data_IF_813488280945
#
_entry.id   IF_813488280945
#
_cell.length_a   1.000
_cell.length_b   1.000
_cell.length_c   1.000
_cell.angle_alpha   90.00
_cell.angle_beta   90.00
_cell.angle_gamma   90.00
#
_symmetry.space_group_name_H-M   'P 1'
#
loop_
_entity.id
_entity.type
_entity.pdbx_description
1 polymer ?
#
# COMPACT_ATOMS: atom_id res chain seq x y z
N UNK A 1 -20.27 14.30 13.57
CA UNK A 1 -19.83 13.50 12.67
C UNK A 1 -19.06 14.17 12.12
N UNK A 2 -17.68 13.65 11.60
CA UNK A 2 -16.30 15.11 11.01
C UNK A 2 -17.08 15.07 9.34
N UNK A 3 -17.51 16.54 8.96
CA UNK A 3 -17.78 16.54 7.95
C UNK A 3 -17.14 16.42 6.78
N UNK A 4 -15.70 16.73 6.78
CA UNK A 4 -14.80 17.08 6.51
C UNK A 4 -15.17 15.97 4.74
N UNK A 5 -14.65 17.18 3.72
CA UNK A 5 -14.64 16.53 2.44
C UNK A 5 -13.05 15.11 2.41
N UNK A 6 -13.43 14.46 1.35
CA UNK A 6 -11.70 13.64 0.64
C UNK A 6 -10.46 13.84 0.82
N UNK A 7 -10.15 15.17 0.23
CA UNK A 7 -9.20 15.94 0.48
C UNK A 7 -8.38 16.29 1.65
N UNK A 8 -9.53 16.62 2.71
CA UNK A 8 -9.53 17.12 4.03
C UNK A 8 -9.25 15.59 5.36
N UNK A 9 -10.15 14.67 5.04
CA UNK A 9 -9.54 13.39 5.52
C UNK A 9 -8.12 12.99 5.47
N UNK A 10 -7.35 12.86 3.80
CA UNK A 10 -6.49 12.66 3.68
C UNK A 10 -5.17 13.84 4.39
N UNK A 11 -5.54 15.38 4.28
CA UNK A 11 -4.64 15.98 4.85
C UNK A 11 -4.86 16.01 6.52
N UNK A 12 -5.70 14.95 6.79
CA UNK A 12 -6.17 14.74 8.45
C UNK A 12 -4.98 13.76 9.01
N UNK A 13 -4.93 12.68 7.95
CA UNK A 13 -4.41 11.70 8.39
C UNK A 13 -2.96 11.93 7.85
N UNK A 14 -2.16 12.62 6.94
CA UNK A 14 -0.81 12.91 6.84
C UNK A 14 -0.40 13.94 7.96
N UNK A 15 -1.22 15.09 8.13
CA UNK A 15 -1.11 15.86 9.75
C UNK A 15 -1.03 14.78 10.88
N UNK A 16 -1.71 13.68 10.88
CA UNK A 16 -1.36 13.03 12.30
C UNK A 16 0.03 11.72 11.78
N UNK A 17 -0.03 11.10 11.00
CA UNK A 17 1.17 10.46 10.58
C UNK A 17 2.44 11.43 10.66
N UNK A 18 2.54 13.09 10.36
CA UNK A 18 3.76 13.62 10.87
C UNK A 18 3.87 13.80 12.07
N UNK A 19 2.96 14.00 13.21
CA UNK A 19 2.78 14.12 14.45
C UNK A 19 3.26 12.28 14.77
N UNK A 20 3.18 11.52 14.19
CA UNK A 20 3.58 10.28 14.62
C UNK A 20 2.51 9.44 15.17
N UNK A 21 1.44 9.75 15.11
CA UNK A 21 -0.07 10.00 15.68
C UNK A 21 -0.52 8.54 14.69
N UNK A 22 -0.05 7.54 14.47
CA UNK A 22 -0.79 6.26 13.81
C UNK A 22 -2.17 6.02 13.99
N UNK A 23 -2.36 5.88 15.12
CA UNK A 23 -3.93 5.75 15.18
C UNK A 23 -5.10 6.12 15.08
N UNK A 24 -4.82 7.96 14.67
CA UNK A 24 -5.37 8.74 13.92
C UNK A 24 -5.69 8.97 12.49
N UNK A 25 -3.78 8.11 12.19
CA UNK A 25 -3.69 8.60 10.83
C UNK A 25 -4.67 7.52 10.35
N UNK A 26 -4.28 6.42 10.63
CA UNK A 26 -5.46 5.10 10.31
C UNK A 26 -6.98 5.45 10.48
N UNK A 27 -7.46 6.19 11.80
CA UNK A 27 -8.83 5.98 11.36
C UNK A 27 -9.23 7.29 10.28
N UNK A 28 -8.54 8.41 9.92
CA UNK A 28 -8.74 9.22 9.22
C UNK A 28 -9.03 8.73 7.65
N UNK A 29 -7.57 7.45 7.19
CA UNK A 29 -7.62 7.08 6.24
C UNK A 29 -8.73 5.86 5.73
N UNK A 30 -9.25 5.07 6.99
CA UNK A 30 -10.21 4.24 6.78
C UNK A 30 -11.90 5.26 6.62
N UNK A 31 -11.96 6.04 7.33
CA UNK A 31 -13.24 6.65 7.29
C UNK A 31 -13.05 7.68 5.87
N UNK A 32 -11.82 8.14 5.10
CA UNK A 32 -11.87 8.48 3.74
C UNK A 32 -12.63 7.05 3.06
N UNK A 33 -11.94 6.09 3.02
CA UNK A 33 -12.32 5.28 2.01
C UNK A 33 -13.58 4.61 2.36
N UNK A 34 -13.82 4.90 3.53
CA UNK A 34 -15.53 4.15 4.14
C UNK A 34 -16.44 5.58 3.64
N UNK A 35 -16.12 6.54 3.13
CA UNK A 35 -17.58 7.33 2.75
C UNK A 35 -16.98 8.28 0.65
N UNK A 36 -16.15 7.77 0.86
CA UNK A 36 -15.70 8.11 -0.73
C UNK A 36 -14.86 7.01 -1.07
N UNK A 37 -15.30 5.65 -1.51
CA UNK A 37 -14.78 4.73 -1.89
C UNK A 37 -14.54 4.87 -3.62
N UNK A 38 -14.81 5.89 -4.51
CA UNK A 38 -13.84 5.73 -5.50
C UNK A 38 -13.32 7.44 -6.10
N UNK A 39 -13.28 8.28 -5.41
CA UNK A 39 -12.46 8.96 -5.13
C UNK A 39 -10.52 9.02 -5.14
N UNK A 40 -10.39 9.73 -5.99
CA UNK A 40 -8.85 9.32 -6.01
C UNK A 40 -7.51 9.28 -4.86
N UNK A 41 -8.64 9.92 -3.77
CA UNK A 41 -8.12 9.95 -2.39
C UNK A 41 -8.01 8.91 -1.51
N UNK A 42 -8.78 7.77 -2.23
CA UNK A 42 -9.41 6.57 -1.47
C UNK A 42 -8.45 5.71 -1.68
N UNK A 43 -7.93 5.14 -2.64
CA UNK A 43 -6.56 4.63 -3.13
C UNK A 43 -4.90 5.25 -2.35
N UNK A 44 -5.17 6.33 -2.51
CA UNK A 44 -3.83 7.02 -1.93
C UNK A 44 -4.28 6.36 -0.08
N UNK A 45 -5.24 6.51 0.07
CA UNK A 45 -5.12 5.99 1.43
C UNK A 45 -5.21 4.22 1.26
N UNK A 46 -5.37 3.70 0.54
CA UNK A 46 -4.86 2.22 0.63
C UNK A 46 -3.29 2.29 0.51
N UNK A 47 -2.73 3.01 -0.10
CA UNK A 47 -1.59 2.56 -0.15
C UNK A 47 -0.83 3.16 1.24
N UNK A 48 -1.53 4.36 2.02
CA UNK A 48 -1.13 4.82 3.55
C UNK A 48 -1.48 3.54 4.64
N UNK A 49 -2.65 3.56 4.33
CA UNK A 49 -2.99 1.41 5.18
C UNK A 49 -2.27 0.58 4.99
N UNK A 50 -1.79 0.36 3.64
CA UNK A 50 -1.05 -0.30 3.99
C UNK A 50 0.34 -0.67 4.28
N UNK A 51 1.06 0.97 3.85
CA UNK A 51 1.81 1.11 5.07
C UNK A 51 2.25 1.16 6.68
N UNK A 52 0.83 1.79 6.90
CA UNK A 52 0.85 0.87 8.78
C UNK A 52 0.78 0.04 9.00
N UNK A 53 -0.10 -0.74 8.24
CA UNK A 53 0.01 -2.27 8.33
C UNK A 53 1.43 -3.17 8.25
N UNK A 54 2.19 -2.70 7.22
CA UNK A 54 3.56 -3.04 7.16
C UNK A 54 4.69 -2.58 8.09
N UNK A 55 4.84 -1.21 8.40
CA UNK A 55 5.81 -0.82 8.92
C UNK A 55 5.61 -0.55 10.45
N UNK A 56 4.27 -0.24 10.97
CA UNK A 56 4.23 -0.41 12.50
C UNK A 56 3.04 -1.17 13.00
N UNK A 57 2.72 -2.17 12.44
CA UNK A 57 1.81 -3.40 13.03
C UNK A 57 2.75 -4.44 12.46
N UNK A 58 3.70 -4.60 11.39
CA UNK A 58 4.09 -6.35 11.03
C UNK A 58 2.79 -7.02 10.79
N UNK A 59 1.67 -6.39 10.04
CA UNK A 59 0.61 -6.59 9.80
C UNK A 59 1.00 -7.39 8.42
N UNK A 60 1.78 -7.91 7.84
CA UNK A 60 2.20 -8.41 6.31
C UNK A 60 0.59 -8.75 5.27
N UNK A 61 -0.44 -9.45 6.21
CA UNK A 61 -1.20 -9.39 5.31
C UNK A 61 -2.48 -8.57 5.23
N UNK A 62 -2.30 -7.80 5.71
CA UNK A 62 -2.98 -6.38 5.57
C UNK A 62 -2.75 -5.52 4.78
N UNK A 63 -1.20 -5.42 5.01
CA UNK A 63 -0.56 -4.45 4.18
C UNK A 63 -0.37 -5.30 3.05
N UNK A 64 -0.51 -6.72 2.38
CA UNK A 64 -0.70 -7.14 0.87
C UNK A 64 -2.07 -7.10 0.68
N UNK A 65 -3.04 -6.82 1.36
CA UNK A 65 -4.18 -6.37 0.95
C UNK A 65 -4.24 -5.07 0.29
N UNK A 66 -3.72 -3.94 1.45
CA UNK A 66 -3.70 -2.88 1.28
C UNK A 66 -2.97 -2.23 -0.31
N UNK A 67 -1.85 -2.78 -0.54
CA UNK A 67 -1.50 -2.22 -1.88
C UNK A 67 -1.61 -2.91 -2.85
N UNK A 68 -1.92 -4.24 -2.53
CA UNK A 68 -3.28 -4.79 -3.73
C UNK A 68 -3.95 -3.97 -4.12
N UNK A 69 -5.01 -3.63 -3.46
CA UNK A 69 -6.17 -2.33 -3.35
C UNK A 69 -5.81 -1.38 -3.96
N UNK A 70 -4.65 -0.71 -3.73
CA UNK A 70 -3.95 0.69 -4.26
C UNK A 70 -3.57 0.47 -5.98
N UNK A 71 -2.94 -1.07 -6.14
CA UNK A 71 -2.68 -1.45 -7.94
C UNK A 71 -3.91 -1.61 -8.50
N UNK A 72 -4.43 -1.77 -8.15
CA UNK A 72 -6.03 -2.30 -8.88
C UNK A 72 -6.88 -0.84 -9.19
N UNK A 73 -7.13 0.16 -7.89
CA UNK A 73 -7.48 1.25 -7.71
C UNK A 73 -6.78 2.35 -8.91
N UNK A 74 -5.29 1.85 -9.11
CA UNK A 74 -4.79 3.02 -9.65
C UNK A 74 -3.27 2.11 -10.19
N UNK A 75 -3.16 1.44 -11.15
CA UNK A 75 -1.96 0.46 -12.03
C UNK A 75 -1.12 1.37 -12.61
N UNK A 76 -1.65 2.89 -12.87
CA UNK A 76 -0.59 3.37 -13.15
C UNK A 76 -0.46 4.82 -12.54
N UNK A 77 -0.76 4.38 -11.05
CA UNK A 77 -0.47 5.54 -10.14
C UNK A 77 0.99 6.17 -9.95
N UNK A 78 1.33 7.26 -9.10
CA UNK A 78 2.81 7.56 -8.80
C UNK A 78 3.40 6.76 -7.60
N UNK A 79 2.56 6.31 -7.20
CA UNK A 79 3.27 4.97 -5.79
C UNK A 79 3.43 3.46 -6.95
N UNK A 80 2.61 3.44 -8.04
CA UNK A 80 2.51 1.88 -8.70
C UNK A 80 3.64 1.30 -8.56
N UNK A 81 4.84 1.55 -8.57
CA UNK A 81 6.22 0.85 -8.70
C UNK A 81 6.41 0.66 -6.96
N UNK A 82 6.48 1.65 -6.16
CA UNK A 82 6.80 1.03 -4.87
C UNK A 82 5.82 0.41 -4.20
N UNK A 83 4.42 0.52 -4.68
CA UNK A 83 3.19 -0.63 -3.92
C UNK A 83 3.55 -2.03 -4.55
N UNK A 84 3.77 -2.17 -5.73
CA UNK A 84 4.35 -3.52 -6.29
C UNK A 84 5.23 -4.00 -5.57
N UNK A 85 6.61 -3.37 -5.60
CA UNK A 85 7.88 -3.47 -4.12
C UNK A 85 6.90 -3.59 -3.14
N UNK A 86 6.50 -3.17 -2.39
CA UNK A 86 5.97 -3.78 -0.86
C UNK A 86 4.33 -4.57 -1.07
N UNK A 87 3.99 -5.11 -1.77
CA UNK A 87 2.71 -5.86 -1.98
C UNK A 87 3.96 -7.22 -1.56
N UNK A 88 4.81 -6.93 -2.63
CA UNK A 88 6.10 -8.26 -3.04
C UNK A 88 6.64 -8.56 -1.59
N UNK A 89 7.43 -7.80 -1.02
CA UNK A 89 7.79 -7.53 0.35
C UNK A 89 6.71 -8.77 1.62
N UNK A 90 5.71 -7.91 1.48
CA UNK A 90 4.26 -8.06 2.34
C UNK A 90 3.99 -9.34 2.16
N UNK A 91 3.63 -10.46 1.04
CA UNK A 91 3.73 -11.49 0.58
C UNK A 91 4.67 -12.58 1.11
N UNK A 92 5.82 -12.39 1.09
CA UNK A 92 7.71 -13.46 1.38
C UNK A 92 7.10 -13.14 2.82
N UNK A 93 6.59 -12.16 3.59
CA UNK A 93 6.88 -11.41 4.90
C UNK A 93 5.46 -12.44 5.46
N UNK A 94 4.91 -12.73 5.04
CA UNK A 94 3.65 -13.07 5.11
C UNK A 94 3.39 -14.59 4.58
N UNK A 95 4.58 -15.61 4.14
CA UNK A 95 5.13 -16.71 3.94
C UNK A 95 4.59 -17.11 2.62
N UNK A 96 3.20 -15.90 1.76
CA UNK A 96 2.62 -16.28 0.86
C UNK A 96 3.10 -16.79 -0.60
N UNK A 97 4.18 -17.71 -0.94
CA UNK A 97 5.32 -17.56 -1.78
C UNK A 97 4.88 -17.65 -2.52
N UNK A 98 4.19 -18.35 -3.29
CA UNK A 98 3.35 -18.04 -4.50
C UNK A 98 2.87 -17.15 -5.26
N UNK A 99 2.34 -16.17 -4.83
CA UNK A 99 1.83 -14.82 -4.56
C UNK A 99 3.20 -14.15 -5.06
N UNK A 100 4.14 -13.84 -3.72
CA UNK A 100 5.07 -13.31 -3.97
C UNK A 100 6.21 -13.33 -5.05
N UNK A 101 6.06 -14.49 -5.64
CA UNK A 101 6.94 -15.20 -6.89
C UNK A 101 6.18 -14.28 -8.03
N UNK A 102 4.76 -14.17 -8.38
CA UNK A 102 4.08 -13.98 -9.02
C UNK A 102 3.84 -12.06 -9.23
N UNK A 103 4.31 -11.66 -7.76
CA UNK A 103 4.47 -10.04 -8.05
C UNK A 103 5.69 -10.23 -8.60
N UNK A 104 6.79 -10.72 -8.50
CA UNK A 104 7.70 -10.81 -8.33
C UNK A 104 8.48 -10.51 -10.04
N UNK A 105 7.28 -11.53 -10.62
CA UNK A 105 7.61 -11.42 -12.21
C UNK A 105 6.55 -9.75 -12.60
N UNK A 106 6.04 -10.03 -11.77
CA UNK A 106 5.27 -8.67 -12.25
C UNK A 106 5.77 -7.44 -12.49
N UNK A 107 6.79 -7.62 -11.08
CA UNK A 107 7.71 -6.09 -11.15
C UNK A 107 8.47 -6.26 -12.07
N UNK A 108 9.42 -7.20 -12.32
CA UNK A 108 10.63 -7.50 -13.09
C UNK A 108 10.26 -6.95 -14.78
N UNK A 109 9.30 -7.31 -15.13
CA UNK A 109 8.54 -7.24 -16.22
C UNK A 109 8.56 -5.72 -16.55
N UNK A 110 8.37 -5.14 -15.52
CA UNK A 110 7.83 -3.50 -15.54
C UNK A 110 9.09 -2.47 -14.96
N UNK A 111 9.69 -3.07 -13.82
CA UNK A 111 10.61 -1.94 -13.37
C UNK A 111 11.83 -3.17 -13.19
N UNK A 112 12.69 -3.79 -13.76
CA UNK A 112 13.89 -4.90 -14.18
C UNK A 112 14.93 -4.30 -13.31
N UNK A 113 15.21 -2.78 -13.43
CA UNK A 113 16.45 -2.06 -12.55
C UNK A 113 15.59 -1.09 -11.35
N UNK A 114 14.38 -1.40 -11.10
CA UNK A 114 13.76 -1.06 -9.66
C UNK A 114 14.46 -0.97 -8.33
N UNK A 115 13.87 -0.53 -6.96
CA UNK A 115 14.71 -0.41 -5.84
C UNK A 115 14.27 -1.97 -5.57
N UNK A 116 13.28 -2.33 -5.80
CA UNK A 116 13.09 -4.06 -5.74
C UNK A 116 13.72 -4.75 -6.30
N UNK A 117 14.02 -5.14 -7.41
CA UNK A 117 14.49 -6.00 -8.19
C UNK A 117 15.69 -6.99 -7.92
N UNK A 118 16.28 -6.93 -6.76
CA UNK A 118 17.15 -7.79 -6.33
C UNK A 118 16.16 -8.74 -5.26
N UNK A 119 15.42 -8.24 -4.72
CA UNK A 119 13.77 -8.91 -4.11
C UNK A 119 13.77 -9.86 -4.76
N UNK A 120 13.08 -9.37 -6.15
CA UNK A 120 12.42 -9.58 -7.39
C UNK A 120 13.22 -11.23 -7.92
N UNK A 121 14.17 -10.84 -8.27
CA UNK A 121 15.11 -11.71 -8.54
C UNK A 121 15.66 -13.01 -8.00
N UNK A 122 15.56 -12.96 -6.53
CA UNK A 122 15.57 -13.60 -5.65
C UNK A 122 14.31 -14.79 -5.77
N UNK A 123 13.38 -14.01 -5.59
CA UNK A 123 12.17 -14.66 -5.18
C UNK A 123 11.23 -15.27 -6.61
N UNK A 124 11.98 -14.59 -7.69
CA UNK A 124 11.38 -15.07 -9.36
C UNK A 124 11.97 -16.40 -9.84
N UNK A 125 13.08 -16.48 -8.88
CA UNK A 125 13.82 -18.10 -9.43
C UNK A 125 12.82 -19.03 -9.53
N UNK A 126 13.13 -19.83 -10.30
CA UNK A 126 12.07 -21.65 -10.38
C UNK A 126 12.68 -22.15 -8.89
#
# INVERSE_FOLDING_TARGET
MSTLPAADLLRLADTARFARNSGRAQKALTELRRRFPDAPEAGTAGYMLGRIAFDLAADYDRAAHWFSTYLDEHPEGPLAKEALGRLMESQERAGRASEAQATARRYLARHPEGPHADLAHRLGAP
#
